data_IF_684735380666
#
_entry.id   IF_684735380666
#
_cell.length_a   1.000
_cell.length_b   1.000
_cell.length_c   1.000
_cell.angle_alpha   90.00
_cell.angle_beta   90.00
_cell.angle_gamma   90.00
#
_symmetry.space_group_name_H-M   'P 1'
#
loop_
_entity.id
_entity.type
_entity.pdbx_description
1 polymer ?
#
# COMPACT_ATOMS: atom_id res chain seq x y z
N UNK A 1 -18.24 -6.82 11.81
CA UNK A 1 -17.20 -7.32 10.84
C UNK A 1 -16.65 -6.75 9.80
N UNK A 2 -14.98 -5.87 9.72
CA UNK A 2 -14.52 -5.94 8.77
C UNK A 2 -14.45 -6.09 7.35
N UNK A 3 -15.68 -6.18 6.62
CA UNK A 3 -15.25 -6.85 5.39
C UNK A 3 -14.59 -6.46 4.43
N UNK A 4 -13.23 -6.30 4.29
CA UNK A 4 -12.38 -6.35 3.59
C UNK A 4 -11.93 -4.73 3.12
N UNK A 5 -11.11 -4.72 2.12
CA UNK A 5 -10.68 -3.45 1.64
C UNK A 5 -11.52 -3.38 0.27
N UNK A 6 -12.27 -2.60 0.09
CA UNK A 6 -12.70 -2.23 -1.34
C UNK A 6 -12.15 -1.39 -2.20
N UNK A 7 -11.57 -0.55 -2.03
CA UNK A 7 -10.81 0.14 -2.79
C UNK A 7 -9.25 0.53 -2.88
N UNK A 8 -8.04 0.99 -3.44
CA UNK A 8 -7.25 0.89 -3.17
C UNK A 8 -6.24 2.08 -4.29
N UNK A 9 -6.45 3.30 -4.31
CA UNK A 9 -6.59 4.62 -5.37
C UNK A 9 -4.87 4.36 -4.90
N UNK A 10 -3.95 4.97 -5.81
CA UNK A 10 -2.42 5.26 -5.58
C UNK A 10 -2.64 6.87 -6.67
N UNK A 11 -3.08 7.58 -6.12
CA UNK A 11 -3.32 9.41 -6.72
C UNK A 11 -1.84 9.56 -7.07
N UNK A 12 -1.50 9.85 -8.72
CA UNK A 12 -0.59 10.53 -9.39
C UNK A 12 0.27 11.75 -8.38
N UNK A 13 -0.69 12.37 -7.10
CA UNK A 13 -0.37 13.66 -6.78
C UNK A 13 0.34 13.71 -6.18
N UNK A 14 2.03 14.29 -6.02
CA UNK A 14 2.86 14.45 -4.77
C UNK A 14 3.61 13.32 -4.87
N UNK A 15 4.55 13.24 -5.80
CA UNK A 15 5.10 11.80 -5.66
C UNK A 15 6.72 13.13 -5.39
N UNK A 16 7.30 12.65 -4.31
CA UNK A 16 8.74 13.57 -4.90
C UNK A 16 9.71 12.59 -5.75
N UNK A 17 10.36 13.21 -5.82
CA UNK A 17 10.85 12.72 -7.48
C UNK A 17 12.74 12.55 -7.15
N UNK A 18 13.20 11.53 -7.97
CA UNK A 18 14.91 11.47 -7.34
C UNK A 18 15.29 12.04 -8.75
N UNK A 19 16.50 12.22 -8.59
CA UNK A 19 17.52 13.37 -9.62
C UNK A 19 17.10 12.58 -10.98
N UNK A 20 16.30 11.72 -11.49
CA UNK A 20 16.15 11.43 -13.11
C UNK A 20 14.53 11.48 -13.33
N UNK A 21 13.96 11.99 -12.11
CA UNK A 21 12.57 12.75 -12.42
C UNK A 21 11.57 11.32 -12.20
N UNK A 22 11.82 10.66 -11.94
CA UNK A 22 11.15 9.38 -11.10
C UNK A 22 10.16 9.44 -9.82
N UNK A 23 9.08 9.25 -9.68
CA UNK A 23 8.52 9.30 -8.44
C UNK A 23 9.14 8.09 -7.49
N UNK A 24 9.40 8.87 -6.25
CA UNK A 24 10.08 8.80 -5.07
C UNK A 24 8.96 8.82 -4.37
N UNK A 25 8.79 7.51 -3.10
CA UNK A 25 7.53 7.27 -2.20
C UNK A 25 6.41 6.45 -3.24
N UNK A 26 4.88 5.98 -3.03
CA UNK A 26 3.77 5.97 -3.15
C UNK A 26 3.13 6.20 -1.99
N UNK A 27 2.43 7.09 -2.49
CA UNK A 27 0.98 7.65 -1.73
C UNK A 27 -0.52 6.71 -2.04
N UNK A 28 -1.23 6.30 -1.00
CA UNK A 28 -2.41 5.43 -1.60
C UNK A 28 -3.03 5.54 -0.15
N UNK A 29 -4.28 5.69 -0.90
CA UNK A 29 -5.45 5.52 0.07
C UNK A 29 -5.89 4.16 0.04
N UNK A 30 -6.52 3.29 1.35
CA UNK A 30 -7.20 3.02 1.40
C UNK A 30 -8.90 2.88 1.78
N UNK A 31 -9.82 2.24 1.37
CA UNK A 31 -11.09 2.59 2.05
C UNK A 31 -11.69 1.21 1.99
N UNK A 32 -11.86 1.43 3.68
CA UNK A 32 -12.65 0.64 4.21
C UNK A 32 -13.76 0.59 4.74
N UNK A 33 -14.47 -0.64 4.26
CA UNK A 33 -15.75 -0.58 4.58
C UNK A 33 -16.52 -1.36 5.82
N UNK A 34 -17.13 -0.68 6.28
CA UNK A 34 -17.37 -1.58 7.72
C UNK A 34 -18.92 -1.14 8.23
N UNK A 35 -19.83 -2.53 7.67
CA UNK A 35 -20.83 -2.83 8.65
C UNK A 35 -21.28 -2.58 10.26
N UNK A 36 -20.35 -2.39 11.12
CA UNK A 36 -20.24 -2.41 12.46
C UNK A 36 -18.66 -1.89 12.71
N UNK A 37 -18.75 -1.05 13.54
CA UNK A 37 -17.29 -0.76 14.54
C UNK A 37 -16.71 -1.93 14.43
N UNK A 38 -15.14 -1.83 14.68
CA UNK A 38 -13.93 -2.81 15.11
C UNK A 38 -12.84 -2.40 14.91
N UNK A 39 -11.90 -3.16 15.24
CA UNK A 39 -10.16 -3.57 15.26
C UNK A 39 -9.86 -4.60 14.05
N UNK A 40 -9.02 -3.84 13.15
CA UNK A 40 -8.51 -4.53 12.57
C UNK A 40 -6.43 -4.36 12.28
N UNK A 41 -5.65 -4.77 11.57
CA UNK A 41 -4.48 -4.38 10.95
C UNK A 41 -4.22 -4.04 9.83
N UNK A 42 -3.61 -3.30 9.13
CA UNK A 42 -3.29 -2.59 7.81
C UNK A 42 -1.84 -3.05 7.52
N UNK A 43 -1.31 -4.38 6.70
CA UNK A 43 -0.19 -4.14 6.44
C UNK A 43 0.31 -3.91 5.15
N UNK A 44 1.45 -3.25 5.25
CA UNK A 44 1.82 -2.40 4.27
C UNK A 44 3.19 -3.04 3.67
N UNK A 45 3.57 -3.16 2.40
CA UNK A 45 4.90 -3.76 1.92
C UNK A 45 5.47 -3.73 0.98
N UNK A 46 6.39 -2.39 0.86
CA UNK A 46 6.97 -2.14 -0.74
C UNK A 46 8.45 -3.20 -0.40
N UNK A 47 8.23 -3.91 -1.44
CA UNK A 47 9.07 -4.67 -2.42
C UNK A 47 9.79 -4.12 -2.93
N UNK A 48 11.51 -4.67 -2.88
CA UNK A 48 12.34 -4.00 -4.22
C UNK A 48 12.19 -4.68 -5.28
N UNK A 49 12.81 -3.65 -6.34
CA UNK A 49 12.40 -4.33 -7.40
C UNK A 49 13.71 -4.06 -8.31
N UNK A 50 14.82 -5.24 -8.81
CA UNK A 50 16.06 -5.63 -9.45
C UNK A 50 15.28 -4.90 -11.20
N UNK A 51 15.90 -6.19 -11.85
CA UNK A 51 16.08 -5.73 -13.45
C UNK A 51 14.77 -6.60 -13.99
N UNK A 52 13.78 -7.50 -13.28
CA UNK A 52 12.67 -7.66 -13.92
C UNK A 52 10.83 -6.93 -13.03
N UNK A 53 10.53 -6.38 -14.11
CA UNK A 53 8.88 -5.78 -13.75
C UNK A 53 8.09 -6.33 -12.49
N UNK A 54 7.84 -5.46 -11.71
CA UNK A 54 6.78 -6.57 -10.61
C UNK A 54 5.52 -6.45 -11.81
N UNK A 55 4.88 -7.58 -11.93
CA UNK A 55 3.80 -7.63 -12.93
C UNK A 55 2.53 -6.20 -12.16
N UNK A 56 1.35 -7.16 -11.63
CA UNK A 56 0.83 -6.25 -11.15
C UNK A 56 0.47 -6.10 -9.69
N UNK A 57 1.94 -6.28 -8.99
CA UNK A 57 2.14 -6.35 -7.55
C UNK A 57 1.11 -6.88 -6.65
N UNK A 58 0.75 -7.72 -6.95
CA UNK A 58 -0.26 -8.82 -6.25
C UNK A 58 0.49 -9.74 -5.59
N UNK A 59 2.05 -10.22 -5.82
CA UNK A 59 3.08 -11.10 -5.65
C UNK A 59 4.00 -10.24 -4.77
N UNK A 60 4.47 -10.42 -3.46
CA UNK A 60 5.58 -9.96 -2.97
C UNK A 60 6.99 -10.44 -3.76
N UNK A 61 7.81 -9.84 -4.14
CA UNK A 61 9.32 -9.92 -4.18
C UNK A 61 10.37 -11.06 -2.98
N UNK A 62 11.09 -11.71 -3.63
CA UNK A 62 12.08 -12.07 -2.35
C UNK A 62 13.09 -10.90 -1.74
N UNK A 63 12.69 -9.78 -1.92
CA UNK A 63 13.34 -8.83 -1.36
C UNK A 63 12.56 -7.62 -0.85
N UNK A 64 12.80 -7.11 0.47
CA UNK A 64 11.41 -5.77 0.98
C UNK A 64 12.34 -4.81 1.32
N UNK A 65 11.81 -3.71 1.02
CA UNK A 65 12.17 -2.25 1.58
C UNK A 65 11.52 -1.85 2.65
N UNK A 66 10.68 -1.98 2.57
CA UNK A 66 9.69 -1.98 3.99
C UNK A 66 8.60 -3.18 3.77
N UNK A 67 8.45 -2.73 5.57
CA UNK A 67 7.40 -3.65 5.91
C UNK A 67 6.69 -3.15 7.77
N UNK A 68 5.76 -2.79 7.37
CA UNK A 68 4.90 -1.61 8.28
C UNK A 68 3.61 -2.50 9.03
N UNK A 69 3.34 -2.55 9.47
CA UNK A 69 1.85 -2.75 9.94
C UNK A 69 1.10 -1.96 10.85
N UNK A 70 -0.02 -1.02 10.80
CA UNK A 70 -1.17 -0.09 11.18
C UNK A 70 -2.14 -0.70 12.13
N UNK A 71 -2.30 -0.87 13.50
CA UNK A 71 -3.03 -0.94 13.64
C UNK A 71 -4.70 0.07 13.39
N UNK A 72 -5.78 -0.49 13.34
CA UNK A 72 -6.82 -0.03 12.70
C UNK A 72 -8.02 0.06 13.38
N UNK A 73 -9.08 0.73 13.24
CA UNK A 73 -9.90 0.92 14.00
C UNK A 73 -11.24 1.90 13.48
N UNK A 74 -12.28 1.04 13.59
CA UNK A 74 -13.35 1.55 12.57
C UNK A 74 -14.62 1.78 13.52
N UNK A 75 -15.13 2.98 13.87
CA UNK A 75 -15.88 3.75 14.49
C UNK A 75 -16.97 3.95 14.09
#
# INVERSE_FOLDING_TARGET
>A
MLTGLTDVSVPDGSLDQDGSGAPLGLTFQVVAEATAAGTGSLRVILSHYDDTPKGDGSQQSNETDADVTFPVTVN
#
